data_IF_018476000665
#
_entry.id   IF_018476000665
#
_cell.length_a   1.000
_cell.length_b   1.000
_cell.length_c   1.000
_cell.angle_alpha   90.00
_cell.angle_beta   90.00
_cell.angle_gamma   90.00
#
_symmetry.space_group_name_H-M   'P 1'
#
loop_
_entity.id
_entity.type
_entity.pdbx_description
1 polymer ?
#
# COMPACT_ATOMS: atom_id res chain seq x y z
N UNK A 1 -25.72 -3.75 23.36
CA UNK A 1 -25.97 -2.56 21.96
C UNK A 1 -25.36 -4.52 21.40
N UNK A 2 -25.80 -5.11 20.56
CA UNK A 2 -25.07 -6.20 19.94
C UNK A 2 -24.19 -6.23 19.47
N UNK A 3 -23.55 -7.60 18.95
CA UNK A 3 -22.32 -7.39 18.59
C UNK A 3 -22.01 -7.34 17.40
N UNK A 4 -23.30 -7.47 16.25
CA UNK A 4 -23.67 -7.00 15.16
C UNK A 4 -23.94 -5.61 14.73
N UNK A 5 -24.09 -4.61 16.13
CA UNK A 5 -24.30 -3.15 15.96
C UNK A 5 -23.03 -2.57 15.78
N UNK A 6 -21.72 -2.90 16.67
CA UNK A 6 -20.47 -2.63 16.80
C UNK A 6 -19.35 -2.88 15.34
N UNK A 7 -19.66 -3.85 14.15
CA UNK A 7 -19.26 -3.76 13.37
C UNK A 7 -20.24 -3.85 11.97
N UNK A 8 -20.59 -2.62 11.86
CA UNK A 8 -21.81 -1.87 10.63
C UNK A 8 -21.31 -1.98 9.66
N UNK A 9 -22.19 -2.46 8.45
CA UNK A 9 -22.06 -2.40 7.41
C UNK A 9 -21.69 -1.56 6.27
N UNK A 10 -20.72 -1.02 5.43
CA UNK A 10 -20.40 -0.40 4.61
C UNK A 10 -21.35 0.47 3.55
N UNK A 11 -21.64 1.58 3.53
CA UNK A 11 -22.64 2.54 2.66
C UNK A 11 -22.59 1.82 1.31
N UNK A 12 -23.73 2.19 0.69
CA UNK A 12 -23.61 1.56 -1.10
C UNK A 12 -22.40 2.80 -1.47
N UNK A 13 -22.62 3.84 -1.24
CA UNK A 13 -21.60 4.37 -2.22
C UNK A 13 -19.84 4.22 -1.77
N UNK A 14 -19.52 3.88 -0.56
CA UNK A 14 -18.08 3.11 0.21
C UNK A 14 -17.90 1.82 -1.01
N UNK A 15 -18.89 1.10 -1.04
CA UNK A 15 -18.81 -0.54 -1.57
C UNK A 15 -18.92 -0.23 -3.06
N UNK A 16 -19.62 0.69 -3.34
CA UNK A 16 -19.96 0.44 -5.31
C UNK A 16 -18.14 1.30 -5.53
N UNK A 17 -17.94 2.34 -4.92
CA UNK A 17 -16.23 2.98 -5.00
C UNK A 17 -15.24 2.58 -4.72
N UNK A 18 -15.31 0.98 -3.80
CA UNK A 18 -14.17 0.63 -3.13
C UNK A 18 -14.41 -1.06 -4.28
N UNK A 19 -15.61 -1.05 -5.27
CA UNK A 19 -15.47 -1.91 -6.20
C UNK A 19 -14.34 -1.94 -7.46
N UNK A 20 -15.19 -0.63 -7.78
CA UNK A 20 -14.25 0.50 -8.78
C UNK A 20 -12.41 0.22 -8.61
N UNK A 21 -12.33 0.68 -7.14
CA UNK A 21 -10.93 0.68 -7.33
C UNK A 21 -10.28 -0.83 -7.33
N UNK A 22 -10.93 -1.87 -6.42
CA UNK A 22 -10.44 -3.40 -6.88
C UNK A 22 -10.41 -3.46 -8.31
N UNK A 23 -11.05 -3.34 -8.91
CA UNK A 23 -11.02 -3.79 -10.06
C UNK A 23 -9.84 -2.60 -11.50
N UNK A 24 -9.42 -1.68 -11.00
CA UNK A 24 -8.51 -0.74 -11.05
C UNK A 24 -6.94 -1.25 -10.47
N UNK A 25 -6.99 -1.28 -9.33
CA UNK A 25 -5.76 -1.69 -8.81
C UNK A 25 -5.39 -3.36 -9.05
N UNK A 26 -6.95 -4.20 -9.40
CA UNK A 26 -6.41 -5.74 -10.49
C UNK A 26 -5.56 -4.99 -11.54
N UNK A 27 -6.18 -4.39 -12.38
CA UNK A 27 -5.81 -4.19 -13.96
C UNK A 27 -4.71 -3.21 -13.73
N UNK A 28 -4.22 -2.62 -13.24
CA UNK A 28 -2.80 -1.53 -12.87
C UNK A 28 -2.28 -2.39 -12.55
N UNK A 29 -2.20 -3.17 -11.12
CA UNK A 29 -1.12 -4.31 -10.86
C UNK A 29 -0.91 -5.29 -11.51
N UNK A 30 -1.85 -6.00 -12.06
CA UNK A 30 -1.71 -7.21 -13.09
C UNK A 30 -0.61 -6.44 -13.92
N UNK A 31 -1.13 -6.07 -14.83
CA UNK A 31 -0.50 -5.43 -15.77
C UNK A 31 0.63 -4.65 -15.45
N UNK A 32 1.38 -3.43 -14.45
CA UNK A 32 2.40 -3.67 -14.52
C UNK A 32 3.74 -4.66 -14.19
N UNK A 33 3.24 -5.46 -13.56
CA UNK A 33 3.68 -6.59 -12.64
C UNK A 33 4.23 -7.87 -14.49
N UNK A 34 3.04 -7.93 -14.55
CA UNK A 34 2.94 -9.05 -15.70
C UNK A 34 3.13 -9.34 -17.07
N UNK A 35 2.65 -8.15 -17.45
CA UNK A 35 2.37 -7.35 -18.80
C UNK A 35 2.82 -6.24 -18.64
N UNK A 36 4.65 -6.01 -18.22
CA UNK A 36 5.10 -4.45 -18.28
C UNK A 36 5.32 -3.71 -19.52
N UNK A 37 5.57 -3.88 -20.55
CA UNK A 37 5.48 -3.23 -21.70
C UNK A 37 4.35 -2.99 -22.41
N UNK A 38 3.15 -3.43 -22.08
CA UNK A 38 1.74 -3.09 -22.78
C UNK A 38 1.33 -1.71 -21.40
N UNK A 39 1.62 -2.44 -20.37
CA UNK A 39 0.82 -1.47 -19.32
C UNK A 39 1.78 0.41 -19.50
N UNK A 40 3.14 -0.07 -19.96
CA UNK A 40 4.06 1.54 -19.80
C UNK A 40 3.74 2.10 -20.96
N UNK A 41 3.02 1.60 -21.87
CA UNK A 41 2.45 2.70 -23.00
C UNK A 41 1.32 3.16 -22.92
N UNK A 42 0.35 2.45 -21.93
CA UNK A 42 -1.25 3.12 -21.18
C UNK A 42 -1.13 4.04 -19.93
N UNK A 43 0.71 3.84 -19.30
CA UNK A 43 0.90 4.93 -17.82
C UNK A 43 1.00 5.74 -18.24
N UNK A 44 0.59 7.03 -17.74
CA UNK A 44 0.56 8.38 -17.39
C UNK A 44 1.98 8.94 -17.71
N UNK A 45 2.95 8.24 -17.67
CA UNK A 45 4.60 8.64 -18.17
C UNK A 45 4.65 7.22 -18.43
N UNK A 46 6.12 7.00 -19.54
CA UNK A 46 6.85 5.76 -19.49
C UNK A 46 7.86 5.85 -18.49
N UNK A 47 7.39 4.32 -17.17
CA UNK A 47 8.41 4.20 -16.26
C UNK A 47 9.22 3.71 -16.83
N UNK A 48 10.48 3.49 -16.13
CA UNK A 48 11.83 2.08 -16.27
C UNK A 48 11.26 0.93 -16.37
N UNK A 49 12.17 -0.16 -16.80
CA UNK A 49 11.38 -1.82 -16.18
C UNK A 49 11.96 -1.53 -14.46
N UNK A 50 12.41 -2.02 -13.91
CA UNK A 50 12.68 -1.61 -12.16
C UNK A 50 11.04 -0.97 -11.65
N UNK A 51 10.95 0.77 -12.00
CA UNK A 51 9.90 1.34 -11.52
C UNK A 51 8.57 0.38 -11.89
N UNK A 52 8.31 -0.35 -13.46
CA UNK A 52 7.27 -0.58 -13.86
C UNK A 52 6.77 -1.52 -12.93
N UNK A 53 7.76 -2.72 -12.78
CA UNK A 53 7.50 -3.94 -11.93
C UNK A 53 7.21 -3.73 -10.25
N UNK A 54 7.59 -2.29 -9.76
CA UNK A 54 7.52 -2.36 -8.85
C UNK A 54 6.33 -1.19 -8.47
N UNK A 55 5.94 -0.30 -9.36
CA UNK A 55 4.70 0.16 -9.51
C UNK A 55 3.70 -0.79 -9.26
N UNK A 56 3.96 -1.81 -10.34
CA UNK A 56 2.93 -3.37 -10.16
C UNK A 56 2.85 -3.93 -8.76
N UNK A 57 3.83 -4.11 -8.00
CA UNK A 57 4.07 -4.23 -6.52
C UNK A 57 2.88 -3.90 -5.67
N UNK A 58 3.14 -2.36 -5.58
CA UNK A 58 2.65 -1.65 -4.92
C UNK A 58 1.46 -1.34 -5.04
N UNK A 59 0.62 -1.80 -6.52
CA UNK A 59 -0.67 -1.71 -6.50
C UNK A 59 -1.57 -3.22 -6.36
N UNK A 60 -0.68 -4.01 -6.65
CA UNK A 60 -0.73 -5.39 -6.27
C UNK A 60 -0.82 -6.14 -4.91
N UNK A 61 -0.32 -5.05 -4.06
CA UNK A 61 0.16 -4.74 -2.59
C UNK A 61 -1.79 -3.79 -1.91
N UNK A 62 -1.72 -3.26 -3.06
CA UNK A 62 -2.88 -2.44 -2.60
C UNK A 62 -4.18 -2.99 -2.74
N UNK A 63 -4.42 -3.81 -3.57
CA UNK A 63 -5.34 -4.83 -4.37
C UNK A 63 -6.02 -5.02 -2.94
N UNK A 64 -4.82 -6.32 -1.95
CA UNK A 64 -5.51 -7.42 -1.00
C UNK A 64 -6.62 -6.72 0.26
N UNK A 65 -5.96 -5.43 0.63
CA UNK A 65 -7.05 -4.76 1.89
C UNK A 65 -7.76 -4.07 1.25
N UNK A 66 -8.12 -3.79 0.09
CA UNK A 66 -9.22 -3.12 -0.31
C UNK A 66 -10.11 -3.82 -0.76
N UNK A 67 -9.55 -5.39 -1.73
CA UNK A 67 -10.37 -6.60 -1.52
C UNK A 67 -11.21 -7.35 -0.27
N UNK A 68 -10.18 -7.18 0.68
CA UNK A 68 -10.54 -8.01 1.89
C UNK A 68 -11.84 -6.94 2.27
N UNK A 69 -11.86 -5.46 2.07
CA UNK A 69 -12.33 -4.54 2.60
C UNK A 69 -13.98 -4.60 1.96
N UNK A 70 -14.05 -4.98 0.88
CA UNK A 70 -15.22 -5.06 0.19
C UNK A 70 -15.84 -6.64 0.07
N UNK A 71 -15.23 -7.26 0.51
CA UNK A 71 -15.68 -8.95 0.41
C UNK A 71 -16.31 -8.90 2.25
N UNK A 72 -15.57 -8.59 2.97
CA UNK A 72 -15.94 -8.01 4.47
C UNK A 72 -17.05 -7.63 4.11
N UNK A 73 -17.02 -6.43 3.96
CA UNK A 73 -18.72 -5.38 3.51
C UNK A 73 -19.02 -4.72 4.73
N UNK A 74 -17.87 -4.69 5.83
CA UNK A 74 -18.04 -3.72 7.03
C UNK A 74 -17.09 -3.65 8.09
N UNK A 75 -17.48 -2.27 8.75
CA UNK A 75 -16.30 -1.19 9.08
C UNK A 75 -14.89 -2.10 9.45
N UNK A 76 -14.76 -3.09 10.03
CA UNK A 76 -13.76 -3.63 10.41
C UNK A 76 -12.95 -4.15 9.07
N UNK A 77 -12.29 -4.34 8.34
CA UNK A 77 -11.20 -3.78 8.10
C UNK A 77 -10.98 -2.14 7.27
N UNK A 78 -12.35 -1.93 7.18
CA UNK A 78 -12.16 -0.55 6.67
C UNK A 78 -11.28 0.80 7.59
N UNK A 79 -11.86 0.51 8.58
CA UNK A 79 -10.96 1.26 9.68
C UNK A 79 -9.19 1.36 9.69
N UNK A 80 -8.74 0.63 9.21
CA UNK A 80 -7.56 0.43 8.74
C UNK A 80 -7.33 1.12 7.50
N UNK A 81 -8.21 0.51 6.55
CA UNK A 81 -7.44 0.69 5.13
C UNK A 81 -7.99 2.01 4.78
N UNK A 82 -9.01 2.83 4.97
CA UNK A 82 -9.55 4.01 4.53
C UNK A 82 -8.49 5.04 4.80
N UNK A 83 -8.10 5.15 6.26
CA UNK A 83 -6.97 6.38 6.06
C UNK A 83 -5.25 5.87 5.12
N UNK A 84 -5.20 4.56 4.63
CA UNK A 84 -4.25 3.99 4.01
C UNK A 84 -4.39 4.53 2.67
N UNK A 85 -5.36 4.57 2.33
CA UNK A 85 -6.17 4.81 0.85
C UNK A 85 -5.83 6.68 1.04
N UNK A 86 -6.33 7.33 1.84
CA UNK A 86 -6.39 8.81 1.68
C UNK A 86 -4.68 9.19 1.85
N UNK A 87 -3.92 8.62 3.09
CA UNK A 87 -3.00 9.40 2.69
C UNK A 87 -2.33 8.57 1.67
N UNK A 88 -1.76 8.02 0.99
CA UNK A 88 -1.69 7.21 -0.30
C UNK A 88 -2.10 8.29 -1.26
N UNK A 89 -3.63 7.80 -1.77
CA UNK A 89 -4.10 9.03 -2.84
C UNK A 89 -3.85 10.82 -2.73
N UNK A 90 -3.77 11.30 -1.50
CA UNK A 90 -3.57 12.26 -1.13
C UNK A 90 -1.91 12.88 -1.37
N UNK A 91 -0.87 11.92 -1.13
CA UNK A 91 0.37 12.45 -1.41
C UNK A 91 0.38 12.19 -3.22
N UNK A 92 0.28 11.10 -3.67
CA UNK A 92 0.39 10.85 -5.06
C UNK A 92 -0.43 11.88 -6.03
N UNK A 93 -1.19 12.24 -5.20
CA UNK A 93 -1.99 13.31 -6.10
C UNK A 93 -1.33 14.92 -6.35
N UNK A 94 -0.97 15.40 -4.95
CA UNK A 94 0.22 16.47 -4.76
C UNK A 94 1.11 16.27 -5.47
N UNK A 95 2.42 14.80 -5.45
CA UNK A 95 3.45 14.81 -6.39
C UNK A 95 3.30 15.07 -7.78
N UNK A 96 1.58 14.58 -8.04
CA UNK A 96 1.19 14.32 -9.64
C UNK A 96 1.20 15.83 -9.96
N UNK A 97 0.33 16.92 -9.14
CA UNK A 97 -0.03 18.19 -9.40
C UNK A 97 1.48 19.40 -9.70
N UNK A 98 2.70 18.57 -8.39
CA UNK A 98 3.63 19.37 -8.94
C UNK A 98 4.67 19.23 -9.97
N UNK A 99 4.28 18.09 -10.70
CA UNK A 99 5.07 17.46 -11.35
C UNK A 99 4.07 17.19 -12.61
N UNK A 100 3.30 18.04 -12.93
CA UNK A 100 1.91 18.38 -13.82
C UNK A 100 2.51 17.75 -15.40
N UNK A 101 4.10 18.49 -15.52
CA UNK A 101 5.05 18.34 -17.24
C UNK A 101 5.21 17.15 -17.51
N UNK A 102 5.40 15.91 -16.43
CA UNK A 102 6.01 14.87 -16.69
C UNK A 102 4.88 13.90 -17.15
N UNK A 103 3.64 14.34 -17.20
CA UNK A 103 1.97 13.71 -17.39
C UNK A 103 2.35 13.82 -18.81
N UNK A 104 2.14 12.15 -19.53
CA UNK A 104 1.72 12.86 -20.55
C UNK A 104 -0.05 13.17 -20.95
N UNK A 105 -0.52 13.87 -21.41
CA UNK A 105 -2.03 14.27 -21.44
C UNK A 105 -2.30 14.20 -22.63
N UNK A 106 -1.76 13.11 -23.29
CA UNK A 106 -2.48 12.77 -24.86
C UNK A 106 -2.94 11.25 -24.64
N UNK A 107 -2.28 10.99 -23.50
CA UNK A 107 -2.82 9.17 -22.72
C UNK A 107 -4.34 9.73 -22.16
N UNK A 108 -5.46 8.78 -22.57
CA UNK A 108 -6.39 9.34 -21.86
C UNK A 108 -6.22 8.60 -19.96
N UNK A 109 -5.49 7.52 -20.07
CA UNK A 109 -5.27 7.08 -18.54
C UNK A 109 -4.54 8.18 -17.63
N UNK A 110 -3.80 9.39 -18.00
CA UNK A 110 -3.70 10.80 -17.15
C UNK A 110 -4.89 11.14 -17.13
N UNK A 111 -5.88 11.22 -17.60
CA UNK A 111 -7.33 11.78 -17.46
C UNK A 111 -8.42 10.85 -15.40
N UNK A 112 -7.94 9.71 -16.36
CA UNK A 112 -8.59 8.68 -15.42
C UNK A 112 -7.94 8.33 -14.18
N UNK A 113 -6.01 8.88 -14.24
CA UNK A 113 -5.66 9.29 -12.97
C UNK A 113 -5.85 10.12 -12.40
N UNK A 114 -5.88 11.58 -12.31
CA UNK A 114 -6.78 12.68 -11.68
C UNK A 114 -8.07 12.67 -11.34
N UNK A 115 -8.65 11.85 -11.67
CA UNK A 115 -10.08 11.03 -11.31
C UNK A 115 -10.28 10.29 -9.95
N UNK A 116 -9.34 9.44 -10.59
CA UNK A 116 -9.46 8.60 -9.57
C UNK A 116 -8.56 9.16 -8.23
N UNK A 117 -7.50 9.57 -8.33
CA UNK A 117 -6.59 10.05 -7.17
C UNK A 117 -7.56 11.95 -6.73
N UNK A 118 -8.53 12.14 -6.83
CA UNK A 118 -9.19 13.74 -6.70
C UNK A 118 -9.88 12.67 -5.84
N UNK A 119 -10.91 11.80 -6.50
CA UNK A 119 -12.62 10.76 -6.30
C UNK A 119 -11.90 10.01 -4.41
N UNK A 120 -11.02 9.43 -4.57
CA UNK A 120 -10.53 8.31 -3.53
C UNK A 120 -9.90 9.06 -2.24
N UNK A 121 -9.48 10.58 -2.15
CA UNK A 121 -9.21 10.60 -1.09
C UNK A 121 -10.71 11.32 -0.41
N UNK A 122 -11.12 12.15 -1.33
CA UNK A 122 -12.36 12.76 -1.01
C UNK A 122 -13.06 11.69 -0.55
N UNK A 123 -14.04 10.68 -0.78
CA UNK A 123 -14.55 9.78 -0.80
C UNK A 123 -14.40 8.34 0.83
N UNK A 124 -12.49 8.80 1.26
CA UNK A 124 -11.95 7.73 2.24
C UNK A 124 -12.05 9.06 3.35
N UNK A 125 -11.90 10.54 3.10
CA UNK A 125 -12.12 11.58 4.09
C UNK A 125 -13.52 11.18 4.37
N UNK A 126 -14.54 11.71 3.29
CA UNK A 126 -16.05 11.60 3.89
C UNK A 126 -16.19 10.17 4.75
N UNK A 127 -16.03 9.19 4.75
CA UNK A 127 -16.34 8.17 5.21
C UNK A 127 -15.44 8.20 7.09
N UNK A 128 -14.44 8.19 6.45
CA UNK A 128 -13.45 8.31 7.79
C UNK A 128 -14.54 9.55 9.22
N UNK A 129 -14.82 10.40 8.43
CA UNK A 129 -15.77 11.24 9.36
C UNK A 129 -17.07 10.91 9.93
N UNK A 130 -17.48 9.87 8.79
CA UNK A 130 -18.73 8.84 8.81
C UNK A 130 -18.69 8.00 10.29
N UNK A 131 -17.70 7.11 10.06
CA UNK A 131 -17.60 6.51 10.87
C UNK A 131 -16.55 6.72 12.27
N UNK A 132 -16.02 8.24 12.33
CA UNK A 132 -14.99 8.44 13.31
C UNK A 132 -15.30 7.99 14.78
N UNK A 133 -16.75 8.44 14.82
CA UNK A 133 -17.39 7.40 16.15
C UNK A 133 -17.60 5.74 16.68
N UNK A 134 -17.39 5.57 15.92
CA UNK A 134 -17.85 3.65 15.98
C UNK A 134 -16.45 3.06 16.38
N UNK A 135 -16.60 2.24 17.37
CA UNK A 135 -15.70 1.23 18.32
C UNK A 135 -15.17 0.64 17.17
N UNK A 136 -13.84 0.08 17.30
CA UNK A 136 -13.46 -1.14 16.93
C UNK A 136 -14.53 -2.43 16.74
N UNK A 137 -14.50 -3.04 16.03
CA UNK A 137 -15.31 -4.15 15.79
C UNK A 137 -14.66 -5.29 16.59
N UNK A 138 -15.12 -5.80 17.73
CA UNK A 138 -13.98 -6.82 18.59
C UNK A 138 -12.69 -6.90 18.55
N UNK A 139 -12.47 -5.72 19.74
CA UNK A 139 -11.41 -5.46 19.48
C UNK A 139 -10.43 -6.38 20.53
N UNK A 140 -9.15 -6.93 19.71
CA UNK A 140 -8.41 -7.70 20.36
C UNK A 140 -7.16 -6.93 20.41
N UNK A 141 -6.12 -7.20 21.91
CA UNK A 141 -5.00 -6.69 21.90
C UNK A 141 -4.12 -6.78 21.08
N UNK A 142 -3.42 -6.11 20.50
CA UNK A 142 -2.08 -6.61 19.22
C UNK A 142 -1.45 -6.89 20.50
N UNK A 143 -0.60 -8.69 20.43
CA UNK A 143 0.51 -9.03 21.52
C UNK A 143 1.59 -8.32 21.23
N UNK A 144 1.66 -8.16 22.44
CA UNK A 144 2.68 -7.20 23.05
C UNK A 144 4.42 -6.67 21.84
N UNK A 145 4.88 -8.34 21.32
CA UNK A 145 6.10 -8.51 20.58
C UNK A 145 5.35 -7.99 19.02
N UNK A 146 4.11 -8.60 18.44
CA UNK A 146 3.85 -7.83 17.32
C UNK A 146 3.42 -6.07 17.48
N UNK A 147 2.93 -5.57 18.71
CA UNK A 147 2.89 -4.29 18.97
C UNK A 147 3.91 -3.32 18.68
N UNK A 148 4.99 -4.45 18.94
CA UNK A 148 6.51 -3.22 19.15
C UNK A 148 6.83 -3.12 17.50
N UNK A 149 7.21 -4.44 17.26
CA UNK A 149 7.33 -4.44 15.83
C UNK A 149 6.87 -3.44 14.84
N UNK A 150 5.45 -3.57 14.96
CA UNK A 150 4.51 -2.95 13.92
C UNK A 150 4.46 -1.36 14.39
N UNK A 151 4.43 -1.34 15.24
CA UNK A 151 5.32 0.66 15.98
C UNK A 151 6.83 0.66 15.33
N UNK A 152 7.50 -0.28 15.21
CA UNK A 152 8.88 -0.04 14.78
C UNK A 152 8.63 0.41 12.99
N UNK A 153 8.00 -0.67 12.72
CA UNK A 153 7.36 -0.61 11.33
C UNK A 153 7.14 1.18 10.81
N UNK A 154 5.91 1.12 11.83
CA UNK A 154 5.19 2.49 11.23
C UNK A 154 6.30 3.39 11.46
N UNK A 155 7.25 3.89 12.73
CA UNK A 155 7.75 4.72 12.62
C UNK A 155 9.36 4.56 11.31
N UNK A 156 9.53 3.44 11.33
CA UNK A 156 10.53 3.39 10.32
C UNK A 156 10.08 4.04 8.98
N UNK A 157 9.06 3.62 7.94
CA UNK A 157 8.58 3.60 7.18
C UNK A 157 8.07 5.52 7.17
N UNK A 158 7.58 5.89 8.04
CA UNK A 158 6.64 7.15 8.70
C UNK A 158 7.90 8.38 7.95
N UNK A 159 9.10 8.13 8.90
CA UNK A 159 10.42 8.65 8.64
C UNK A 159 11.41 8.16 7.21
N UNK A 160 11.24 7.28 6.83
CA UNK A 160 11.29 7.10 5.61
C UNK A 160 10.71 7.77 4.36
N UNK A 161 9.27 8.06 4.09
CA UNK A 161 8.63 8.52 3.71
C UNK A 161 8.69 10.02 3.21
N UNK A 162 9.06 10.09 4.85
CA UNK A 162 9.70 11.71 4.64
C UNK A 162 10.78 12.47 4.22
N UNK A 163 11.86 11.47 4.63
CA UNK A 163 13.11 11.28 3.74
C UNK A 163 12.71 11.33 2.12
N UNK A 164 12.07 10.84 1.51
CA UNK A 164 11.74 10.64 0.70
C UNK A 164 10.52 11.90 -0.35
N UNK A 165 10.33 12.28 0.29
CA UNK A 165 9.48 13.47 -0.16
C UNK A 165 10.39 14.58 -0.10
N UNK A 166 11.26 14.91 1.12
CA UNK A 166 12.28 15.43 1.16
C UNK A 166 13.29 16.04 0.44
N UNK A 167 14.06 14.50 0.41
CA UNK A 167 15.04 14.35 -0.70
C UNK A 167 15.11 12.88 -1.08
N UNK A 168 14.77 12.90 -1.85
CA UNK A 168 14.57 11.58 -2.78
C UNK A 168 15.58 10.96 -3.37
N UNK A 169 16.40 11.54 -4.07
CA UNK A 169 17.98 11.23 -4.52
C UNK A 169 18.53 10.31 -3.33
N UNK A 170 18.76 11.26 -2.80
CA UNK A 170 19.83 11.09 -1.73
C UNK A 170 19.22 9.73 -0.80
N UNK A 171 17.85 9.62 -0.39
CA UNK A 171 17.27 8.13 0.29
C UNK A 171 16.63 7.37 -0.67
N UNK A 172 16.81 7.35 -1.56
CA UNK A 172 17.36 6.68 -2.60
C UNK A 172 18.10 5.46 -3.36
N UNK A 173 19.64 6.02 -2.72
CA UNK A 173 21.03 6.17 -3.23
C UNK A 173 21.46 4.66 -3.00
N UNK A 174 20.72 4.12 -1.90
CA UNK A 174 21.40 2.38 -1.67
C UNK A 174 20.19 1.45 -2.39
N UNK A 175 19.42 2.11 -3.34
CA UNK A 175 18.13 1.05 -4.12
C UNK A 175 19.11 0.57 -5.33
N UNK A 176 18.30 -0.83 -5.58
CA UNK A 176 19.45 -2.02 -6.42
C UNK A 176 18.86 -1.18 -7.92
N UNK A 177 18.55 -0.08 -8.38
CA UNK A 177 18.23 0.82 -9.51
C UNK A 177 18.35 1.76 -8.83
N UNK A 178 18.44 2.58 -10.28
CA UNK A 178 18.47 4.28 -10.16
C UNK A 178 17.25 4.68 -9.91
N UNK A 179 16.62 5.82 -9.48
CA UNK A 179 15.53 6.46 -8.54
C UNK A 179 15.49 7.65 -9.23
N UNK A 180 14.70 8.15 -9.81
CA UNK A 180 14.54 9.77 -9.99
C UNK A 180 13.49 10.53 -9.05
N UNK A 181 13.74 11.86 -8.96
CA UNK A 181 13.53 12.52 -7.57
C UNK A 181 12.20 12.11 -7.94
N UNK A 182 10.79 12.66 -8.95
CA UNK A 182 9.47 12.27 -8.88
C UNK A 182 9.00 10.53 -8.62
N UNK A 183 9.78 9.19 -9.18
CA UNK A 183 9.20 8.63 -8.72
C UNK A 183 9.81 8.27 -6.85
N UNK A 184 10.79 8.84 -6.78
CA UNK A 184 11.02 8.54 -5.48
C UNK A 184 10.10 9.49 -4.39
N UNK A 185 9.36 10.54 -4.66
CA UNK A 185 8.35 11.43 -3.94
C UNK A 185 7.22 10.61 -3.69
N UNK A 186 6.89 9.98 -5.36
CA UNK A 186 5.44 9.01 -5.47
C UNK A 186 5.76 7.95 -4.59
N UNK A 187 6.97 7.07 -4.27
CA UNK A 187 6.84 6.26 -3.25
C UNK A 187 7.07 6.37 -2.24
N UNK A 188 6.81 7.79 -1.93
CA UNK A 188 6.79 7.85 -0.45
C UNK A 188 5.70 7.40 0.30
N UNK A 189 4.36 7.60 -0.42
CA UNK A 189 2.98 7.68 -0.47
C UNK A 189 2.82 5.85 -0.39
N UNK A 190 3.14 5.11 -0.26
CA UNK A 190 3.29 3.54 0.13
C UNK A 190 3.91 3.54 1.28
N UNK A 191 5.27 3.84 1.47
CA UNK A 191 5.42 4.13 2.95
C UNK A 191 4.68 4.94 4.01
N UNK A 192 4.34 6.30 3.64
CA UNK A 192 3.24 6.55 4.35
C UNK A 192 2.29 5.78 4.84
N UNK A 193 1.45 5.42 3.88
CA UNK A 193 0.36 4.47 3.64
C UNK A 193 0.95 3.49 4.75
N UNK A 194 1.51 2.37 4.71
CA UNK A 194 2.46 1.34 5.05
C UNK A 194 2.15 1.95 6.76
N UNK A 195 2.96 2.93 7.00
CA UNK A 195 3.13 3.38 8.47
C UNK A 195 2.08 3.78 9.17
N UNK A 196 1.08 4.25 8.46
CA UNK A 196 -0.44 4.58 9.22
C UNK A 196 -0.82 3.45 8.98
N UNK A 197 -0.98 2.12 8.12
CA UNK A 197 -1.66 1.02 8.43
C UNK A 197 -0.84 -0.02 9.92
N UNK A 198 0.69 0.03 9.87
CA UNK A 198 0.83 -0.63 10.52
C UNK A 198 1.08 -0.10 11.92
N UNK A 199 0.56 1.81 12.38
CA UNK A 199 0.13 1.84 13.39
C UNK A 199 -1.37 2.00 14.07
N UNK A 200 -1.95 1.69 13.22
CA UNK A 200 -3.56 1.21 12.77
C UNK A 200 -3.50 0.11 13.72
N UNK A 201 -3.04 -1.53 13.47
CA UNK A 201 -2.70 -2.80 13.48
C UNK A 201 -1.84 -2.82 15.21
N UNK A 202 -1.13 -1.70 15.30
CA UNK A 202 0.09 -1.72 16.50
C UNK A 202 -0.95 -1.50 17.88
N UNK A 203 -2.16 -0.94 17.89
CA UNK A 203 -3.26 -0.30 18.95
C UNK A 203 -4.10 -1.80 19.10
N UNK A 204 -5.41 -1.57 18.80
CA UNK A 204 -6.57 -2.82 19.52
C UNK A 204 -6.73 -2.89 17.28
N UNK A 205 -6.64 -4.27 17.00
CA UNK A 205 -7.32 -4.57 16.09
C UNK A 205 -8.16 -5.93 15.78
N UNK A 206 -8.99 -5.71 15.31
CA UNK A 206 -10.09 -7.00 14.87
C UNK A 206 -8.79 -7.95 14.37
N UNK A 207 -9.32 -9.56 14.60
CA UNK A 207 -8.62 -10.08 13.62
C UNK A 207 -8.65 -10.03 12.19
N UNK A 208 -9.59 -9.79 11.67
CA UNK A 208 -9.60 -9.62 10.27
C UNK A 208 -8.76 -8.23 9.79
N UNK A 209 -7.95 -7.14 10.74
CA UNK A 209 -7.95 -5.87 10.33
C UNK A 209 -6.61 -6.54 10.82
N UNK A 210 -5.66 -7.00 11.81
CA UNK A 210 -4.88 -7.57 12.08
C UNK A 210 -3.41 -8.78 10.51
N UNK A 211 -4.88 -9.63 10.37
CA UNK A 211 -4.86 -10.45 9.35
C UNK A 211 -4.60 -9.55 7.75
N UNK A 212 -5.14 -8.77 7.63
CA UNK A 212 -5.01 -7.61 6.36
C UNK A 212 -3.93 -6.83 6.69
N UNK A 213 -3.48 -6.28 7.88
CA UNK A 213 -1.83 -5.56 8.01
C UNK A 213 -0.67 -6.49 7.84
N UNK A 214 -1.10 -7.87 7.98
CA UNK A 214 0.12 -9.56 7.47
C UNK A 214 -0.20 -9.51 5.98
N UNK A 215 -1.32 -9.68 5.79
CA UNK A 215 -0.97 -9.95 4.01
C UNK A 215 -0.76 -8.85 3.10
N UNK A 216 -0.75 -7.45 3.59
CA UNK A 216 -0.31 -6.22 2.69
C UNK A 216 1.26 -6.57 2.92
N UNK A 217 1.91 -6.74 4.36
CA UNK A 217 2.87 -7.04 4.55
C UNK A 217 3.87 -8.34 4.08
N UNK A 218 3.28 -9.06 3.66
CA UNK A 218 3.49 -10.63 3.17
C UNK A 218 4.32 -10.22 1.74
N UNK A 219 2.48 -10.07 0.54
CA UNK A 219 2.47 -9.21 -0.41
C UNK A 219 3.45 -8.41 -1.01
N UNK A 220 3.71 -7.37 -0.32
CA UNK A 220 4.47 -6.11 -0.41
C UNK A 220 5.92 -6.68 -0.47
N UNK A 221 6.47 -7.68 0.11
CA UNK A 221 7.78 -8.29 0.05
C UNK A 221 7.72 -9.06 -0.91
N UNK A 222 6.97 -10.05 -1.03
CA UNK A 222 7.32 -10.65 -1.94
C UNK A 222 7.17 -10.54 -3.53
N UNK A 223 6.16 -9.67 -3.78
CA UNK A 223 6.35 -9.15 -4.77
C UNK A 223 7.42 -7.96 -5.48
N UNK A 224 7.86 -7.00 -4.03
CA UNK A 224 9.46 -6.29 -4.96
C UNK A 224 10.08 -7.02 -5.36
N UNK A 225 10.49 -7.85 -4.04
CA UNK A 225 11.76 -8.93 -4.50
C UNK A 225 11.23 -9.90 -5.65
N UNK A 226 10.62 -10.17 -5.31
CA UNK A 226 10.02 -10.81 -7.32
C UNK A 226 10.54 -10.32 -8.31
N UNK A 227 10.18 -8.71 -8.48
CA UNK A 227 10.11 -7.98 -9.42
C UNK A 227 11.60 -7.03 -9.95
N UNK A 228 11.98 -7.27 -8.60
CA UNK A 228 13.61 -7.21 -8.99
C UNK A 228 13.97 -7.94 -9.64
N UNK A 229 14.13 -9.19 -8.79
CA UNK A 229 14.83 -10.46 -10.23
C UNK A 229 14.46 -10.22 -11.13
N UNK A 230 12.89 -10.61 -11.03
CA UNK A 230 12.64 -10.97 -12.89
C UNK A 230 12.60 -9.89 -13.86
N UNK A 231 13.25 -8.41 -13.22
CA UNK A 231 13.72 -7.03 -14.08
C UNK A 231 15.08 -7.54 -14.29
N UNK A 232 16.03 -8.18 -13.20
CA UNK A 232 17.40 -8.21 -13.22
C UNK A 232 17.87 -9.16 -14.05
N UNK A 233 17.36 -10.27 -14.39
CA UNK A 233 17.41 -11.39 -15.19
C UNK A 233 17.26 -11.46 -16.68
N UNK A 234 16.71 -9.82 -17.17
CA UNK A 234 16.52 -9.50 -18.14
C UNK A 234 18.03 -8.40 -18.69
N UNK A 235 17.84 -7.40 -17.62
CA UNK A 235 18.75 -6.06 -17.99
C UNK A 235 20.15 -6.35 -16.86
N UNK A 236 19.98 -7.31 -16.28
CA UNK A 236 21.39 -7.39 -15.30
C UNK A 236 22.41 -6.10 -15.26
N UNK A 237 21.45 -5.10 -14.05
CA UNK A 237 22.04 -4.00 -13.54
C UNK A 237 22.05 -3.68 -12.44
N UNK A 238 21.60 -5.11 -11.81
CA UNK A 238 21.44 -5.13 -10.34
C UNK A 238 23.23 -5.08 -9.82
N UNK A 239 23.93 -4.23 -9.02
CA UNK A 239 24.98 -4.52 -8.28
C UNK A 239 24.52 -5.63 -6.82
N UNK A 240 24.53 -6.93 -7.47
CA UNK A 240 24.52 -7.65 -6.27
C UNK A 240 26.18 -7.71 -5.07
N UNK A 241 27.12 -7.19 -5.18
CA UNK A 241 28.07 -6.99 -4.68
C UNK A 241 27.62 -5.85 -3.41
N UNK A 242 27.20 -4.69 -3.63
CA UNK A 242 26.55 -3.72 -2.98
C UNK A 242 25.42 -3.78 -1.98
N UNK A 243 26.36 -3.42 -0.74
CA UNK A 243 25.32 -3.43 0.67
C UNK A 243 24.12 -3.18 0.70
N UNK A 244 23.73 -1.77 -0.20
CA UNK A 244 22.41 -1.18 -0.32
C UNK A 244 21.53 -2.35 -1.07
N UNK A 245 21.94 -2.70 -2.11
CA UNK A 245 20.77 -4.02 -2.44
C UNK A 245 20.17 -4.91 -1.31
N UNK A 246 21.51 -5.78 -0.79
CA UNK A 246 20.87 -6.46 0.59
C UNK A 246 20.48 -5.95 1.86
N UNK A 247 20.69 -4.86 1.96
CA UNK A 247 19.70 -3.55 2.61
C UNK A 247 18.11 -3.61 2.31
N UNK A 248 18.14 -3.48 0.78
CA UNK A 248 16.73 -3.20 0.37
C UNK A 248 15.99 -4.52 0.25
N UNK A 249 16.77 -5.75 -0.22
CA UNK A 249 16.46 -6.96 -0.45
C UNK A 249 15.81 -7.41 1.19
N UNK A 250 16.62 -7.26 2.53
CA UNK A 250 16.23 -7.50 3.42
C UNK A 250 15.39 -6.80 4.01
N UNK A 251 14.67 -5.52 4.41
CA UNK A 251 13.35 -4.52 4.68
C UNK A 251 12.17 -5.57 4.03
N UNK A 252 12.46 -6.19 2.55
CA UNK A 252 10.89 -6.46 1.95
C UNK A 252 11.17 -8.15 2.67
N UNK A 253 12.44 -9.27 2.72
CA UNK A 253 12.62 -9.93 2.88
C UNK A 253 11.13 -9.80 4.89
N UNK A 254 12.05 -9.16 5.50
CA UNK A 254 11.67 -9.31 6.65
C UNK A 254 10.38 -8.79 6.77
N UNK A 255 9.44 -7.76 5.96
CA UNK A 255 8.16 -7.39 6.05
C UNK A 255 7.60 -8.91 5.18
N UNK A 256 8.02 -9.69 4.12
CA UNK A 256 6.78 -11.00 3.87
C UNK A 256 7.25 -11.91 5.08
N UNK A 257 8.57 -12.56 5.88
CA UNK A 257 8.12 -13.13 7.04
C UNK A 257 7.41 -13.11 7.91
N UNK A 258 7.56 -11.64 8.55
CA UNK A 258 6.33 -10.88 9.40
C UNK A 258 4.94 -10.76 8.87
N UNK A 259 4.45 -10.37 7.80
CA UNK A 259 3.84 -10.61 7.32
C UNK A 259 2.98 -12.10 7.28
N UNK A 260 3.65 -13.00 6.84
CA UNK A 260 3.10 -14.45 7.42
C UNK A 260 3.01 -14.87 8.49
N UNK A 261 4.49 -14.01 9.69
CA UNK A 261 3.43 -14.81 10.64
C UNK A 261 2.07 -13.95 11.43
N UNK A 262 2.14 -12.95 10.92
CA UNK A 262 0.75 -11.85 11.31
C UNK A 262 -0.35 -12.99 10.76
N UNK A 263 -0.20 -13.61 9.38
CA UNK A 263 -1.09 -13.96 9.01
C UNK A 263 -1.97 -15.29 10.00
N UNK A 264 -0.64 -16.25 10.31
CA UNK A 264 -0.43 -17.29 10.91
C UNK A 264 -1.49 -17.39 12.62
N UNK A 265 -0.73 -16.21 13.01
CA UNK A 265 -1.02 -15.62 14.05
C UNK A 265 -2.48 -15.07 14.03
N UNK A 266 -2.79 -14.69 12.79
CA UNK A 266 -4.53 -14.18 12.98
C UNK A 266 -5.35 -15.23 13.01
N UNK A 267 -5.00 -16.54 12.50
CA UNK A 267 -5.75 -17.66 12.30
C UNK A 267 -6.17 -18.13 13.71
N UNK A 268 -5.19 -18.02 15.02
CA UNK A 268 -5.48 -18.48 15.77
C UNK A 268 -5.83 -17.10 17.46
N UNK A 269 -6.01 -16.47 16.79
CA UNK A 269 -6.80 -15.19 17.73
C UNK A 269 -8.41 -15.60 17.55
N UNK A 270 -8.61 -15.75 19.00
CA UNK A 270 -9.87 -15.78 19.28
C UNK A 270 -10.41 -14.45 19.88
N UNK A 271 -11.80 -14.18 19.48
CA UNK A 271 -12.22 -12.59 20.18
C UNK A 271 -12.36 -13.13 21.93
N UNK A 272 -12.57 -12.41 23.01
CA UNK A 272 -13.07 -12.73 23.87
C UNK A 272 -14.68 -12.77 23.68
N UNK A 273 -15.23 -14.24 24.09
CA UNK A 273 -16.28 -14.82 24.24
C UNK A 273 -17.29 -14.27 25.06
#
# INVERSE_FOLDING_TARGET
MDALDRNRGLTPLLRAVTFVEVVVLFGAGFGLFFLPDLARELWPWPPAPFNTRFLGSIYLTALLPVAVMLIAGRWAPARGVLPAIFIFTTIVLFVSVFNFDLLDFERWSTYVWFVLYIILPINSAYHMGLYRRWPPADPIPTPPAWRAYLLGVSLVLGLYSMALLIAPETFTGFWPWKIDAFHGRMYSAVFASGAVGAWAAARVAARIEFFTAGLTQAVFGFFSILGLVLVDATVHRVDWSAPGTWVWVGAFAVMLVAGVGMILRARVMRGAA
#
